data_IF_675001539106
#
_entry.id   IF_675001539106
#
_cell.length_a   1.000
_cell.length_b   1.000
_cell.length_c   1.000
_cell.angle_alpha   90.00
_cell.angle_beta   90.00
_cell.angle_gamma   90.00
#
_symmetry.space_group_name_H-M   'P 1'
#
loop_
_entity.id
_entity.type
_entity.pdbx_description
1 polymer ?
#
# COMPACT_ATOMS: atom_id res chain seq x y z
N UNK A 1 0.63 0.19 -15.42
CA UNK A 1 -0.25 0.27 -16.08
C UNK A 1 -1.51 1.66 -14.77
N UNK A 2 -1.53 0.37 -13.65
CA UNK A 2 -2.61 1.23 -12.98
C UNK A 2 -2.04 3.12 -12.49
N UNK A 3 -1.19 2.94 -11.75
CA UNK A 3 -0.28 4.51 -11.69
C UNK A 3 -0.24 5.05 -12.98
N UNK A 4 0.25 4.53 -14.36
CA UNK A 4 0.05 5.45 -15.06
C UNK A 4 -1.35 6.16 -15.66
N UNK A 5 -2.59 5.26 -16.16
CA UNK A 5 -4.17 5.55 -16.17
C UNK A 5 -4.13 6.39 -14.47
N UNK A 6 -4.32 6.71 -13.33
CA UNK A 6 -4.30 7.45 -12.93
C UNK A 6 -3.51 8.84 -12.86
N UNK A 7 -2.07 8.88 -13.15
CA UNK A 7 -1.43 9.59 -13.59
C UNK A 7 -2.05 10.93 -14.63
N UNK A 8 -2.65 9.82 -15.70
CA UNK A 8 -3.51 10.29 -16.73
C UNK A 8 -4.58 11.10 -16.41
N UNK A 9 -5.43 10.84 -15.20
CA UNK A 9 -6.53 11.09 -14.70
C UNK A 9 -6.12 12.19 -13.55
N UNK A 10 -4.72 12.74 -13.27
CA UNK A 10 -4.44 13.93 -12.90
C UNK A 10 -4.23 13.39 -11.70
N UNK A 11 -4.30 12.43 -11.30
CA UNK A 11 -3.85 11.89 -9.66
C UNK A 11 -2.20 12.03 -9.83
N UNK A 12 -1.65 12.60 -8.05
CA UNK A 12 -0.53 12.67 -7.88
C UNK A 12 0.04 11.12 -6.97
N UNK A 13 0.27 10.31 -7.96
CA UNK A 13 0.54 8.91 -7.38
C UNK A 13 1.77 8.22 -8.16
N UNK A 14 2.40 7.71 -7.45
CA UNK A 14 3.88 6.80 -7.83
C UNK A 14 3.63 5.54 -6.93
N UNK A 15 4.50 4.65 -7.94
CA UNK A 15 4.96 3.46 -7.48
C UNK A 15 6.64 3.07 -7.25
N UNK A 16 6.47 1.79 -6.44
CA UNK A 16 8.21 1.53 -6.11
C UNK A 16 7.83 0.13 -6.28
N UNK A 17 8.64 -0.95 -6.75
CA UNK A 17 8.69 -2.10 -6.65
C UNK A 17 10.12 -2.72 -6.07
N UNK A 18 10.07 -3.15 -5.06
CA UNK A 18 11.09 -3.81 -4.22
C UNK A 18 11.48 -5.05 -4.73
N UNK A 19 13.19 -4.80 -5.43
CA UNK A 19 13.34 -6.46 -5.71
C UNK A 19 14.18 -7.40 -4.76
N UNK A 20 14.64 -7.11 -3.88
CA UNK A 20 14.83 -7.91 -2.75
C UNK A 20 14.19 -7.19 -1.33
N UNK A 21 14.37 -8.08 -0.31
CA UNK A 21 13.72 -7.73 1.08
C UNK A 21 14.73 -7.98 2.17
N UNK A 22 15.92 -8.49 1.97
CA UNK A 22 16.66 -8.81 2.88
C UNK A 22 18.20 -8.92 2.20
N UNK A 23 19.02 -7.80 2.77
CA UNK A 23 19.07 -6.63 3.59
C UNK A 23 17.44 -5.64 2.84
N UNK A 24 16.77 -5.00 3.27
CA UNK A 24 16.13 -4.45 3.00
C UNK A 24 16.97 -3.14 1.93
N UNK A 25 15.84 -3.20 0.79
CA UNK A 25 16.89 -1.52 -0.04
C UNK A 25 16.75 -0.66 0.80
N UNK A 26 18.06 0.14 0.53
CA UNK A 26 18.14 1.12 1.34
C UNK A 26 17.57 2.77 1.02
N UNK A 27 17.35 3.96 1.50
CA UNK A 27 16.77 5.17 1.26
C UNK A 27 14.86 5.31 1.34
N UNK A 28 14.39 3.86 1.95
CA UNK A 28 13.11 3.58 1.78
C UNK A 28 12.44 5.16 2.58
N UNK A 29 12.80 5.03 3.65
CA UNK A 29 12.43 6.23 4.62
C UNK A 29 12.35 7.67 3.66
N UNK A 30 13.66 8.03 3.19
CA UNK A 30 14.04 9.21 2.56
C UNK A 30 12.48 9.40 0.90
N UNK A 31 12.28 8.26 0.75
CA UNK A 31 11.45 8.06 0.06
C UNK A 31 10.18 8.22 0.24
N UNK A 32 9.88 7.39 1.46
CA UNK A 32 8.28 7.38 1.72
C UNK A 32 7.79 9.02 2.37
N UNK A 33 9.49 9.60 3.28
CA UNK A 33 8.41 10.95 3.35
C UNK A 33 8.17 11.90 2.32
N UNK A 34 8.47 11.64 1.43
CA UNK A 34 8.01 12.25 0.27
C UNK A 34 6.63 12.18 -0.26
N UNK A 35 5.67 11.64 0.85
CA UNK A 35 4.38 11.46 0.20
C UNK A 35 3.52 11.54 1.15
N UNK A 36 2.34 12.23 1.20
CA UNK A 36 1.15 11.85 1.69
C UNK A 36 1.08 10.98 2.59
N UNK A 37 0.99 9.83 1.87
CA UNK A 37 0.31 8.43 2.42
C UNK A 37 1.11 7.00 1.37
N UNK A 38 1.58 6.66 1.84
CA UNK A 38 2.46 5.33 1.75
C UNK A 38 1.34 4.31 1.80
N UNK A 39 1.15 2.98 1.13
CA UNK A 39 0.42 1.62 0.67
C UNK A 39 1.54 0.65 0.00
N UNK A 40 1.51 -0.39 0.58
CA UNK A 40 1.98 -1.89 -0.21
C UNK A 40 0.61 -2.12 -1.00
N UNK A 41 0.95 -3.11 -1.60
CA UNK A 41 -0.42 -4.31 -2.85
C UNK A 41 0.21 -5.54 -2.68
N UNK A 42 -0.33 -6.06 -1.78
CA UNK A 42 0.34 -7.53 -1.12
C UNK A 42 -0.77 -8.42 -2.13
N UNK A 43 -0.61 -10.35 -2.49
CA UNK A 43 -1.11 -10.89 -2.50
C UNK A 43 -0.92 -11.91 -0.82
N UNK A 44 -0.99 -11.31 -0.10
CA UNK A 44 -1.36 -11.98 1.43
C UNK A 44 -1.98 -11.57 2.29
N UNK A 45 -2.59 -12.23 3.45
CA UNK A 45 -3.40 -11.81 4.14
C UNK A 45 -3.65 -10.30 5.01
N UNK A 46 -4.47 -9.42 4.81
CA UNK A 46 -4.64 -8.58 5.96
C UNK A 46 -5.93 -8.18 6.51
N UNK A 47 -6.19 -7.47 7.53
CA UNK A 47 -7.36 -7.58 7.94
C UNK A 47 -7.98 -6.60 7.20
N UNK A 48 -9.71 -6.31 7.06
CA UNK A 48 -10.30 -5.24 6.25
C UNK A 48 -10.69 -4.29 7.43
N UNK A 49 -10.52 -3.00 6.89
CA UNK A 49 -10.90 -1.66 7.93
C UNK A 49 -12.82 -1.97 8.18
N UNK A 50 -13.43 -2.39 7.52
CA UNK A 50 -14.93 -3.02 7.52
C UNK A 50 -15.35 -3.97 8.24
N UNK A 51 -14.58 -5.04 8.76
CA UNK A 51 -14.68 -5.91 9.52
C UNK A 51 -15.01 -5.80 10.45
N UNK A 52 -16.71 -6.30 11.37
CA UNK A 52 -17.15 -5.46 12.72
C UNK A 52 -16.25 -5.61 13.85
N UNK A 53 -15.14 -6.39 13.92
CA UNK A 53 -14.08 -7.09 14.92
C UNK A 53 -13.18 -6.22 14.75
N UNK A 54 -12.78 -5.55 14.07
CA UNK A 54 -11.32 -4.86 13.42
C UNK A 54 -11.50 -3.67 13.85
N UNK A 55 -10.58 -3.10 14.46
CA UNK A 55 -9.83 -1.84 15.78
C UNK A 55 -8.71 -1.48 14.79
N UNK A 56 -8.73 0.01 14.81
CA UNK A 56 -6.91 0.21 14.84
C UNK A 56 -5.84 -0.77 15.44
N UNK A 57 -6.34 -0.85 16.52
CA UNK A 57 -5.45 -1.17 17.76
C UNK A 57 -5.37 -2.52 17.66
N UNK A 58 -6.21 -3.49 17.08
CA UNK A 58 -5.88 -4.82 16.76
C UNK A 58 -6.06 -5.02 14.86
N UNK A 59 -5.92 -4.07 14.35
CA UNK A 59 -5.96 -4.71 12.69
C UNK A 59 -4.31 -5.35 12.18
N UNK A 60 -4.77 -6.72 11.97
CA UNK A 60 -3.18 -7.12 11.19
C UNK A 60 -3.38 -6.65 10.11
N UNK A 61 -2.10 -5.88 9.70
CA UNK A 61 -1.36 -5.45 8.22
C UNK A 61 -0.79 -6.73 8.02
N UNK A 62 -0.78 -6.36 6.00
CA UNK A 62 0.04 -7.30 5.32
C UNK A 62 1.03 -7.41 5.69
N UNK A 63 2.13 -8.23 5.10
CA UNK A 63 3.24 -8.95 5.74
C UNK A 63 4.53 -7.58 5.40
N UNK A 64 4.69 -7.23 4.08
CA UNK A 64 5.33 -5.91 3.95
C UNK A 64 4.80 -5.19 4.17
N UNK A 65 3.79 -4.38 4.61
CA UNK A 65 3.36 -3.38 5.26
C UNK A 65 4.00 -3.44 6.56
N UNK A 66 3.93 -4.20 7.28
CA UNK A 66 4.44 -4.68 8.62
C UNK A 66 5.88 -4.77 8.80
N UNK A 67 6.90 -5.26 8.03
CA UNK A 67 8.46 -4.94 8.27
C UNK A 67 8.41 -3.21 7.75
N UNK A 68 7.78 -2.88 6.44
CA UNK A 68 8.03 -1.39 5.96
C UNK A 68 8.22 -0.58 7.64
N UNK A 69 6.77 -0.81 8.40
CA UNK A 69 6.74 0.06 9.22
C UNK A 69 7.94 0.01 10.31
N UNK A 70 8.37 -1.47 10.57
CA UNK A 70 8.78 -1.63 11.29
C UNK A 70 10.48 -0.90 11.34
N UNK A 71 11.25 -0.94 10.13
CA UNK A 71 11.91 -0.61 9.51
C UNK A 71 12.11 0.90 9.00
N UNK A 72 10.97 1.62 9.13
CA UNK A 72 11.16 3.07 8.75
C UNK A 72 10.54 4.01 9.54
N UNK A 73 9.50 3.38 10.81
CA UNK A 73 8.75 4.06 11.47
C UNK A 73 7.56 5.03 10.69
N UNK A 74 7.52 4.86 9.39
CA UNK A 74 6.68 5.04 8.83
C UNK A 74 5.01 4.37 8.66
N UNK A 75 4.18 5.23 8.69
CA UNK A 75 2.83 4.95 9.06
C UNK A 75 2.46 4.11 7.64
N UNK A 76 3.09 2.82 6.92
CA UNK A 76 2.53 2.33 6.08
C UNK A 76 1.37 1.36 6.11
N UNK A 77 0.04 1.75 4.87
CA UNK A 77 -1.21 1.07 4.83
C UNK A 77 -0.72 0.12 3.97
N UNK A 78 -2.16 -0.93 3.71
CA UNK A 78 -1.97 -1.87 3.10
C UNK A 78 -3.06 -2.59 2.31
N UNK A 79 -3.35 -2.73 1.13
CA UNK A 79 -4.25 -3.26 -0.02
C UNK A 79 -4.24 -4.57 -0.04
N UNK A 80 -4.59 -5.38 0.42
CA UNK A 80 -4.38 -6.84 0.14
C UNK A 80 -5.22 -7.27 -0.52
N UNK A 81 -4.85 -9.26 -0.56
CA UNK A 81 -6.10 -10.17 -0.96
C UNK A 81 -5.40 -11.49 -0.86
N UNK A 82 -6.22 -12.57 -0.75
CA UNK A 82 -5.69 -13.69 -0.54
C UNK A 82 -6.22 -15.25 -1.43
N UNK A 83 -7.10 -14.52 -2.58
CA UNK A 83 -7.97 -15.17 -3.60
C UNK A 83 -7.25 -15.84 -4.21
N UNK A 84 -5.88 -16.29 -4.35
CA UNK A 84 -4.67 -17.25 -5.21
C UNK A 84 -5.05 -16.89 -6.47
N UNK A 85 -5.68 -15.39 -7.15
CA UNK A 85 -5.17 -14.39 -8.21
C UNK A 85 -4.40 -13.31 -8.51
N UNK A 86 -3.96 -12.58 -9.24
CA UNK A 86 -2.94 -11.74 -8.87
C UNK A 86 -4.42 -10.17 -9.12
N UNK A 87 -3.59 -9.11 -8.89
CA UNK A 87 -4.16 -8.09 -8.50
C UNK A 87 -4.09 -7.43 -9.71
N UNK A 88 -5.37 -7.75 -10.78
CA UNK A 88 -6.01 -6.91 -11.67
C UNK A 88 -5.72 -5.67 -11.61
N UNK A 89 -5.42 -4.25 -12.84
CA UNK A 89 -5.06 -3.03 -13.00
C UNK A 89 -6.00 -1.98 -12.61
N UNK A 90 -7.11 -2.37 -12.92
CA UNK A 90 -8.59 -2.40 -12.09
C UNK A 90 -8.94 -2.28 -10.88
N UNK A 91 -8.45 -2.70 -10.04
CA UNK A 91 -8.68 -3.04 -8.72
C UNK A 91 -7.35 -2.40 -8.09
N UNK A 92 -6.10 -2.24 -8.25
CA UNK A 92 -5.48 -1.48 -7.86
C UNK A 92 -6.13 -0.17 -8.29
N UNK A 93 -6.41 0.50 -9.59
CA UNK A 93 -6.96 2.04 -9.87
C UNK A 93 -7.56 2.19 -9.00
N UNK A 94 -8.95 1.60 -9.08
CA UNK A 94 -9.97 2.06 -7.96
C UNK A 94 -9.70 1.98 -6.56
N UNK A 95 -8.73 1.61 -6.04
CA UNK A 95 -7.92 1.61 -4.59
C UNK A 95 -7.60 2.87 -4.76
N UNK A 96 -6.32 3.38 -5.88
CA UNK A 96 -5.84 4.43 -5.98
C UNK A 96 -6.39 5.27 -5.75
N UNK A 97 -7.73 5.89 -6.16
CA UNK A 97 -8.96 6.27 -6.68
C UNK A 97 -9.76 7.13 -5.36
N UNK A 98 -9.52 5.47 -4.44
CA UNK A 98 -10.35 6.02 -3.02
C UNK A 98 -9.19 6.86 -2.30
N UNK A 99 -8.09 5.99 -2.17
CA UNK A 99 -7.00 6.83 -1.67
C UNK A 99 -7.02 8.69 -1.51
N UNK A 100 -6.58 8.87 -3.11
CA UNK A 100 -6.60 10.30 -3.64
C UNK A 100 -8.02 10.78 -3.15
N UNK A 101 -9.33 10.40 -2.86
CA UNK A 101 -10.39 11.07 -2.61
C UNK A 101 -10.55 11.40 -1.32
N UNK A 102 -9.59 10.56 -0.26
CA UNK A 102 -9.73 10.70 1.44
C UNK A 102 -8.02 11.49 1.71
N UNK A 103 -7.72 12.32 0.50
CA UNK A 103 -6.27 13.13 0.88
C UNK A 103 -6.78 14.66 0.34
N UNK A 104 -7.72 14.52 -0.02
CA UNK A 104 -8.58 15.88 -0.78
C UNK A 104 -9.42 16.71 0.56
#
# INVERSE_FOLDING_TARGET
>A
EAVDIAREQGGSVSSLHLRFLSPLEPGLLDIFKRFKKVMTVEINYSDSLDDPMITPENRRYSQLAWILRAQTLVDVDCFSNVYGQPLGPGKILARINEELGKLN
#
